data_IF_683292277287
#
_entry.id   IF_683292277287
#
_cell.length_a   1.000
_cell.length_b   1.000
_cell.length_c   1.000
_cell.angle_alpha   90.00
_cell.angle_beta   90.00
_cell.angle_gamma   90.00
#
_symmetry.space_group_name_H-M   'P 1'
#
loop_
_entity.id
_entity.type
_entity.pdbx_description
1 polymer ?
#
# COMPACT_ATOMS: atom_id res chain seq x y z
N UNK A 1 45.94 -10.47 57.88
CA UNK A 1 45.03 -11.05 57.42
C UNK A 1 45.00 -11.37 55.88
N UNK A 2 44.84 -12.36 55.43
CA UNK A 2 45.13 -13.12 54.20
C UNK A 2 44.95 -12.03 52.68
N UNK A 3 45.99 -12.31 51.48
CA UNK A 3 45.62 -13.32 51.00
C UNK A 3 47.20 -13.26 49.71
N UNK A 4 48.04 -13.94 49.28
CA UNK A 4 48.97 -13.84 47.99
C UNK A 4 48.57 -14.68 46.90
N UNK A 5 49.00 -14.82 45.81
CA UNK A 5 49.21 -15.50 44.59
C UNK A 5 47.62 -15.19 43.37
N UNK A 6 48.20 -15.05 42.25
CA UNK A 6 47.83 -15.58 40.71
C UNK A 6 48.87 -16.67 40.66
N UNK A 7 48.99 -17.07 39.36
CA UNK A 7 47.82 -17.42 38.06
C UNK A 7 47.73 -18.35 37.45
N UNK A 8 47.05 -18.78 36.75
CA UNK A 8 47.38 -19.87 34.89
C UNK A 8 46.77 -21.30 35.32
N UNK A 9 46.58 -21.98 34.54
CA UNK A 9 46.25 -22.30 32.91
C UNK A 9 45.31 -23.41 32.58
N UNK A 10 45.27 -24.70 31.81
CA UNK A 10 44.75 -24.08 30.61
C UNK A 10 43.45 -25.29 30.47
N UNK A 11 43.31 -25.72 29.42
CA UNK A 11 42.48 -26.94 28.78
C UNK A 11 41.73 -26.95 27.60
N UNK A 12 42.01 -26.83 26.33
CA UNK A 12 41.43 -27.39 25.27
C UNK A 12 41.06 -28.49 24.70
N UNK A 13 40.37 -29.08 23.60
CA UNK A 13 39.02 -28.79 22.92
C UNK A 13 38.24 -30.05 22.65
N UNK A 14 37.94 -30.16 21.29
CA UNK A 14 37.28 -31.61 20.95
C UNK A 14 35.84 -31.63 20.77
N UNK A 15 34.62 -32.32 20.44
CA UNK A 15 35.01 -33.27 19.02
C UNK A 15 33.68 -32.75 18.21
N UNK A 16 34.18 -32.91 16.90
CA UNK A 16 33.28 -33.02 15.38
C UNK A 16 32.54 -34.31 15.17
N UNK A 17 31.65 -34.26 14.44
CA UNK A 17 31.20 -35.51 13.68
C UNK A 17 30.39 -36.19 13.96
N UNK A 18 29.76 -37.33 13.26
CA UNK A 18 28.32 -36.76 11.86
C UNK A 18 27.37 -37.84 12.34
N UNK A 19 26.20 -37.46 10.81
CA UNK A 19 25.67 -38.65 10.10
C UNK A 19 24.25 -39.13 10.64
N UNK A 20 23.34 -38.78 9.38
CA UNK A 20 22.64 -39.83 9.30
C UNK A 20 21.11 -39.44 9.04
N UNK A 21 21.06 -39.04 7.71
CA UNK A 21 19.27 -39.03 7.02
C UNK A 21 19.35 -40.40 6.78
N UNK A 22 18.06 -40.85 7.20
CA UNK A 22 17.37 -41.82 5.70
C UNK A 22 16.02 -40.79 5.40
N UNK A 23 15.99 -40.53 4.75
CA UNK A 23 15.01 -41.20 2.84
C UNK A 23 13.86 -41.33 3.58
N UNK A 24 12.34 -41.26 2.60
CA UNK A 24 11.90 -42.08 1.77
C UNK A 24 10.58 -41.39 2.72
N UNK A 25 9.96 -40.94 1.89
CA UNK A 25 8.20 -40.89 1.60
C UNK A 25 7.61 -40.20 1.00
N UNK A 26 7.22 -39.39 -0.26
CA UNK A 26 6.75 -40.05 -1.02
C UNK A 26 5.41 -39.45 -1.45
N UNK A 27 5.15 -38.39 -2.20
CA UNK A 27 3.56 -37.68 -2.84
C UNK A 27 4.49 -36.72 -3.69
N UNK A 28 3.81 -36.69 -4.69
CA UNK A 28 4.36 -35.42 -5.97
C UNK A 28 2.67 -34.73 -6.25
N UNK A 29 3.38 -33.76 -6.01
CA UNK A 29 2.60 -32.53 -6.49
C UNK A 29 3.14 -31.68 -7.83
N UNK A 30 2.23 -31.52 -8.52
CA UNK A 30 2.24 -30.22 -9.75
C UNK A 30 2.39 -29.06 -9.79
N UNK A 31 3.58 -28.64 -9.80
CA UNK A 31 3.59 -27.02 -10.08
C UNK A 31 2.93 -27.04 -11.12
N UNK A 32 2.19 -25.80 -11.52
CA UNK A 32 1.40 -25.65 -12.39
C UNK A 32 1.13 -23.74 -12.45
N UNK A 33 1.72 -22.96 -13.12
CA UNK A 33 2.13 -21.20 -13.15
C UNK A 33 0.81 -20.98 -13.98
N UNK A 34 -0.37 -20.38 -13.55
CA UNK A 34 -0.71 -19.89 -14.76
C UNK A 34 -0.99 -18.29 -14.30
N UNK A 35 -0.57 -17.46 -14.69
CA UNK A 35 -0.74 -16.11 -14.51
C UNK A 35 -2.04 -15.34 -14.78
N UNK A 36 -2.17 -14.04 -14.37
CA UNK A 36 -2.89 -13.27 -15.14
C UNK A 36 -4.36 -12.33 -14.46
N UNK A 37 -4.50 -10.55 -14.51
CA UNK A 37 -5.17 -10.19 -14.69
C UNK A 37 -6.00 -9.72 -13.43
N UNK A 38 -5.26 -8.20 -13.68
CA UNK A 38 -6.22 -7.22 -13.46
C UNK A 38 -6.77 -6.62 -11.76
N UNK A 39 -6.04 -5.34 -11.18
CA UNK A 39 -7.21 -4.41 -10.68
C UNK A 39 -7.77 -4.05 -10.85
N UNK A 40 -8.72 -3.54 -10.24
CA UNK A 40 -9.58 -2.17 -10.43
C UNK A 40 -9.33 -1.36 -9.07
N UNK A 41 -8.89 -0.37 -9.04
CA UNK A 41 -9.04 0.81 -8.70
C UNK A 41 -10.26 1.28 -8.49
N UNK A 42 -10.63 1.46 -7.01
CA UNK A 42 -12.01 2.71 -6.59
C UNK A 42 -11.68 3.42 -5.47
N UNK A 43 -12.12 4.79 -6.28
CA UNK A 43 -11.74 6.22 -4.97
C UNK A 43 -13.15 6.19 -4.14
N UNK A 44 -12.81 6.45 -2.76
CA UNK A 44 -14.60 7.57 -2.69
C UNK A 44 -13.68 8.52 -1.53
N UNK A 45 -14.42 8.94 -2.37
CA UNK A 45 -15.08 10.87 -2.30
C UNK A 45 -16.72 10.77 -2.19
N UNK A 46 -17.27 10.77 -0.56
CA UNK A 46 -18.33 11.33 -0.06
C UNK A 46 -18.58 10.59 0.80
N UNK A 47 -19.24 11.22 2.49
CA UNK A 47 -19.60 10.81 3.08
C UNK A 47 -21.04 11.69 3.08
N UNK A 48 -22.23 12.21 3.56
CA UNK A 48 -22.70 10.74 5.10
C UNK A 48 -24.35 10.59 4.73
N UNK A 49 -24.55 9.62 5.49
CA UNK A 49 -25.91 9.46 6.41
C UNK A 49 -25.67 8.25 7.11
N UNK A 50 -26.02 7.92 8.69
CA UNK A 50 -26.78 6.84 9.57
C UNK A 50 -27.18 5.54 9.32
N UNK A 51 -26.35 5.06 9.95
CA UNK A 51 -26.69 3.99 10.71
C UNK A 51 -26.13 3.19 10.90
N UNK A 52 -26.72 2.74 12.82
CA UNK A 52 -25.89 1.80 13.94
C UNK A 52 -26.42 -0.09 13.07
N UNK A 53 -24.87 -0.24 12.86
CA UNK A 53 -24.80 -1.48 12.11
C UNK A 53 -23.77 -2.06 11.14
N UNK A 54 -22.60 -2.94 10.92
CA UNK A 54 -22.67 -4.00 11.76
C UNK A 54 -21.05 -4.24 11.88
N UNK A 55 -20.53 -3.33 13.03
CA UNK A 55 -19.12 -3.50 12.94
C UNK A 55 -18.83 -4.44 14.07
N UNK A 56 -19.72 -5.28 14.47
CA UNK A 56 -19.71 -6.00 15.45
C UNK A 56 -19.47 -7.63 14.59
N UNK A 57 -20.34 -7.55 13.49
CA UNK A 57 -20.00 -9.08 12.45
C UNK A 57 -18.55 -8.78 11.84
N UNK A 58 -18.48 -8.05 11.73
CA UNK A 58 -16.54 -7.78 10.62
C UNK A 58 -15.73 -8.28 12.29
N UNK A 59 -15.88 -7.82 13.11
CA UNK A 59 -15.46 -8.41 14.70
C UNK A 59 -14.99 -9.92 14.37
N UNK A 60 -16.91 -10.75 14.19
CA UNK A 60 -16.50 -11.75 14.74
C UNK A 60 -15.79 -12.39 13.45
N UNK A 61 -16.03 -11.87 12.39
CA UNK A 61 -15.52 -12.55 10.99
C UNK A 61 -14.09 -12.86 10.52
N UNK A 62 -13.57 -11.67 11.54
CA UNK A 62 -11.85 -11.40 11.40
C UNK A 62 -11.59 -12.28 12.17
N UNK A 63 -12.49 -12.77 14.07
CA UNK A 63 -11.67 -13.14 14.51
C UNK A 63 -11.75 -15.11 14.28
N UNK A 64 -12.68 -15.41 13.38
CA UNK A 64 -12.55 -16.94 12.93
C UNK A 64 -11.68 -16.93 12.23
N UNK A 65 -12.19 -16.17 10.78
CA UNK A 65 -10.47 -16.25 9.69
C UNK A 65 -9.17 -16.26 10.50
N UNK A 66 -8.95 -15.38 11.58
CA UNK A 66 -7.50 -15.55 12.26
C UNK A 66 -7.66 -16.50 12.92
N UNK A 67 -8.63 -17.34 13.52
CA UNK A 67 -8.97 -18.63 14.83
C UNK A 67 -7.80 -17.73 15.42
N UNK A 68 -8.85 -16.45 16.06
CA UNK A 68 -8.66 -15.68 17.08
C UNK A 68 -9.51 -16.20 18.53
N UNK A 69 -10.22 -16.83 18.50
CA UNK A 69 -11.07 -17.97 19.86
C UNK A 69 -9.88 -17.79 20.91
N UNK A 70 -9.60 -17.00 21.87
CA UNK A 70 -9.41 -17.16 23.10
C UNK A 70 -9.50 -18.52 23.91
N UNK A 71 -8.53 -19.42 23.75
CA UNK A 71 -8.87 -20.37 24.52
C UNK A 71 -9.56 -19.86 26.04
N UNK A 72 -10.74 -20.05 25.61
CA UNK A 72 -11.19 -20.46 27.17
C UNK A 72 -10.81 -21.53 27.56
N UNK A 73 -9.56 -21.55 28.80
CA UNK A 73 -8.83 -22.54 29.53
C UNK A 73 -10.02 -22.72 30.29
N UNK A 74 -10.86 -23.09 29.30
CA UNK A 74 -11.84 -24.75 30.21
C UNK A 74 -10.88 -25.24 29.76
N UNK A 75 -10.55 -25.88 31.11
CA UNK A 75 -9.28 -27.52 30.64
C UNK A 75 -10.63 -28.43 30.55
N UNK A 76 -10.73 -28.37 29.28
CA UNK A 76 -11.92 -29.57 27.90
C UNK A 76 -11.25 -30.61 27.79
N UNK A 77 -11.82 -31.28 28.95
CA UNK A 77 -11.59 -33.03 28.73
C UNK A 77 -10.45 -33.34 28.92
N UNK A 78 -9.84 -33.96 30.13
CA UNK A 78 -9.42 -35.16 29.68
C UNK A 78 -10.56 -36.54 29.70
N UNK A 79 -10.12 -36.39 28.20
CA UNK A 79 -11.30 -37.86 27.41
C UNK A 79 -11.28 -38.65 28.70
N UNK A 80 -10.10 -39.09 29.85
CA UNK A 80 -10.30 -40.46 30.14
C UNK A 80 -11.30 -40.05 31.53
N UNK A 81 -12.69 -40.52 32.18
CA UNK A 81 -13.13 -40.67 33.03
C UNK A 81 -12.14 -40.28 34.48
N UNK A 82 -13.04 -39.85 35.17
CA UNK A 82 -12.48 -39.11 36.53
C UNK A 82 -12.15 -40.44 37.25
N UNK A 83 -11.37 -41.21 37.49
CA UNK A 83 -10.68 -42.77 38.02
C UNK A 83 -11.18 -42.41 39.22
N UNK A 84 -11.81 -43.32 40.24
CA UNK A 84 -11.58 -43.57 41.75
C UNK A 84 -10.39 -43.17 42.18
N UNK A 85 -9.27 -43.61 41.78
CA UNK A 85 -8.04 -42.79 41.90
C UNK A 85 -8.11 -41.71 42.07
N UNK A 86 -8.52 -40.76 41.48
CA UNK A 86 -8.63 -39.47 41.22
C UNK A 86 -9.21 -38.28 42.10
N UNK A 87 -10.10 -39.21 42.56
CA UNK A 87 -10.92 -38.13 43.91
C UNK A 87 -9.86 -37.78 44.60
N UNK A 88 -10.45 -36.34 45.44
CA UNK A 88 -9.67 -35.55 46.37
C UNK A 88 -9.35 -36.00 47.35
N UNK A 89 -10.44 -36.71 48.22
CA UNK A 89 -10.70 -37.78 49.26
C UNK A 89 -9.85 -39.23 49.31
N UNK A 90 -9.07 -39.34 47.88
CA UNK A 90 -8.78 -40.62 48.08
C UNK A 90 -7.81 -41.34 48.77
N UNK A 91 -8.27 -42.86 49.61
CA UNK A 91 -7.47 -42.79 50.87
C UNK A 91 -7.03 -44.29 50.06
N UNK A 92 -5.44 -44.26 50.08
CA UNK A 92 -4.53 -45.57 49.73
C UNK A 92 -5.05 -46.74 50.41
N UNK A 93 -5.04 -46.44 51.73
CA UNK A 93 -5.08 -47.83 52.47
C UNK A 93 -6.30 -48.49 52.49
N UNK A 94 -7.62 -47.44 52.51
CA UNK A 94 -8.76 -47.96 52.51
C UNK A 94 -8.79 -49.03 51.03
N UNK A 95 -8.43 -47.91 49.82
CA UNK A 95 -9.17 -48.72 48.12
C UNK A 95 -7.95 -50.00 48.66
N UNK A 96 -6.69 -50.37 49.09
CA UNK A 96 -5.86 -51.51 48.49
C UNK A 96 -6.43 -52.31 49.34
N UNK A 97 -7.02 -52.27 50.79
CA UNK A 97 -7.71 -52.61 51.44
C UNK A 97 -9.20 -53.76 50.96
N UNK A 98 -9.62 -52.62 50.58
CA UNK A 98 -11.19 -53.28 50.10
C UNK A 98 -10.51 -53.79 48.62
N UNK A 99 -9.52 -53.32 47.65
CA UNK A 99 -9.12 -54.17 46.62
C UNK A 99 -8.74 -55.85 46.87
N UNK A 100 -7.92 -56.04 47.90
CA UNK A 100 -7.22 -57.35 48.34
C UNK A 100 -8.72 -58.37 48.87
N UNK A 101 -9.89 -57.34 49.32
CA UNK A 101 -10.39 -58.43 50.26
C UNK A 101 -11.44 -59.06 49.24
N UNK A 102 -11.39 -58.00 48.08
CA UNK A 102 -12.73 -58.43 47.03
C UNK A 102 -12.37 -59.10 45.53
N UNK A 103 -10.76 -58.93 45.36
CA UNK A 103 -10.43 -59.85 44.17
C UNK A 103 -9.22 -60.72 44.19
N UNK A 104 -9.65 -61.42 43.15
CA UNK A 104 -8.89 -62.27 42.88
C UNK A 104 -7.16 -62.39 42.85
N UNK A 105 -5.86 -62.98 43.02
CA UNK A 105 -4.81 -62.95 42.53
C UNK A 105 -4.49 -62.44 41.15
N UNK A 106 -5.32 -63.20 40.22
CA UNK A 106 -5.34 -62.60 38.79
C UNK A 106 -5.46 -61.41 38.77
N UNK A 107 -6.74 -60.69 39.07
CA UNK A 107 -7.12 -59.46 38.77
C UNK A 107 -6.41 -58.74 39.88
N UNK A 108 -5.54 -58.54 41.04
CA UNK A 108 -4.56 -57.58 41.36
C UNK A 108 -3.07 -57.40 40.66
N UNK A 109 -2.61 -58.63 39.91
CA UNK A 109 -1.78 -58.84 39.21
C UNK A 109 -2.35 -58.20 37.73
N UNK A 110 -3.39 -57.99 37.20
CA UNK A 110 -3.88 -57.28 36.25
C UNK A 110 -3.56 -55.38 36.51
N UNK A 111 -4.22 -54.99 37.82
CA UNK A 111 -4.34 -54.10 38.55
C UNK A 111 -2.88 -53.86 38.45
N UNK A 112 -2.18 -54.38 39.24
CA UNK A 112 -0.95 -54.32 39.62
C UNK A 112 -0.19 -53.78 38.22
N UNK A 113 0.20 -54.24 37.29
CA UNK A 113 0.26 -54.25 35.68
C UNK A 113 -0.55 -52.50 34.68
N UNK A 114 -1.60 -52.36 35.33
CA UNK A 114 -2.00 -51.30 34.58
C UNK A 114 -1.48 -50.13 35.38
N UNK A 115 -1.71 -50.30 36.72
CA UNK A 115 -1.20 -48.70 37.24
C UNK A 115 0.20 -48.56 37.45
N UNK A 116 1.17 -49.23 37.01
CA UNK A 116 2.26 -49.44 36.59
C UNK A 116 2.70 -49.03 35.67
N UNK A 117 1.91 -49.67 34.66
CA UNK A 117 1.61 -48.87 32.70
C UNK A 117 1.41 -46.97 33.14
N UNK A 118 0.06 -46.73 34.00
CA UNK A 118 0.03 -45.50 34.15
C UNK A 118 0.84 -44.91 34.67
N UNK A 119 1.29 -44.99 35.97
CA UNK A 119 2.54 -44.46 36.49
C UNK A 119 3.62 -43.84 35.26
N UNK A 120 4.02 -45.11 34.47
CA UNK A 120 5.13 -44.72 33.47
C UNK A 120 4.84 -43.26 32.16
N UNK A 121 2.94 -43.22 32.14
CA UNK A 121 2.46 -42.84 31.14
C UNK A 121 2.41 -41.46 31.73
N UNK A 122 2.18 -41.26 32.89
CA UNK A 122 2.21 -40.01 33.60
C UNK A 122 3.20 -39.27 33.83
N UNK A 123 4.27 -40.10 34.14
CA UNK A 123 5.51 -39.52 34.26
C UNK A 123 6.31 -38.68 32.81
N UNK A 124 5.79 -39.88 31.86
CA UNK A 124 6.23 -39.43 30.73
C UNK A 124 5.62 -38.47 30.06
N UNK A 125 3.92 -38.13 30.16
CA UNK A 125 3.49 -37.02 29.80
C UNK A 125 3.65 -35.44 30.60
N UNK A 126 4.28 -36.22 31.86
CA UNK A 126 4.26 -34.47 32.73
C UNK A 126 5.93 -33.89 32.27
N UNK A 127 6.69 -34.55 31.27
CA UNK A 127 8.22 -34.12 30.75
C UNK A 127 7.56 -33.66 29.39
N UNK A 128 6.60 -34.09 28.99
CA UNK A 128 6.52 -33.78 27.46
C UNK A 128 6.08 -32.63 27.71
N UNK A 129 5.29 -32.14 28.36
CA UNK A 129 4.37 -30.78 28.92
C UNK A 129 5.45 -30.14 29.59
N UNK A 130 6.54 -30.31 30.79
CA UNK A 130 7.84 -29.66 30.77
C UNK A 130 8.32 -28.92 29.70
N UNK A 131 8.64 -30.23 28.86
CA UNK A 131 9.44 -30.16 27.37
C UNK A 131 8.70 -29.02 26.24
N UNK A 132 7.82 -29.12 26.08
CA UNK A 132 6.84 -28.26 25.48
C UNK A 132 6.88 -26.52 26.05
N UNK A 133 6.16 -26.73 26.93
CA UNK A 133 6.41 -25.44 28.16
C UNK A 133 7.67 -24.79 27.88
N UNK A 134 8.79 -25.38 28.41
CA UNK A 134 10.41 -24.68 28.41
C UNK A 134 10.32 -24.32 26.57
N UNK A 135 10.08 -24.91 25.88
CA UNK A 135 10.05 -24.42 24.25
C UNK A 135 9.32 -23.61 23.65
N UNK A 136 8.14 -23.56 24.15
CA UNK A 136 7.33 -22.29 23.85
C UNK A 136 7.86 -21.45 24.71
N UNK A 137 8.36 -21.00 25.95
CA UNK A 137 9.11 -19.80 26.16
C UNK A 137 10.81 -19.29 25.42
N UNK A 138 11.41 -20.80 25.15
CA UNK A 138 12.59 -20.39 24.68
C UNK A 138 12.09 -19.61 23.17
N UNK A 139 10.86 -20.31 22.45
CA UNK A 139 10.81 -19.66 21.28
C UNK A 139 10.19 -18.09 21.75
N UNK A 140 9.38 -18.20 22.74
CA UNK A 140 8.98 -16.32 22.85
C UNK A 140 10.26 -15.53 23.11
N UNK A 141 11.18 -15.78 24.00
CA UNK A 141 12.13 -15.00 24.22
C UNK A 141 13.26 -14.72 22.51
N UNK A 142 13.58 -15.60 22.10
CA UNK A 142 13.93 -15.79 20.71
C UNK A 142 13.07 -14.96 19.62
N UNK A 143 11.85 -15.04 20.20
CA UNK A 143 11.00 -14.33 19.18
C UNK A 143 10.98 -12.65 19.73
N UNK A 144 10.93 -12.46 21.02
CA UNK A 144 11.57 -10.85 21.57
C UNK A 144 12.66 -10.44 21.20
N UNK A 145 13.24 -11.17 21.27
CA UNK A 145 15.32 -11.06 20.81
C UNK A 145 15.43 -10.78 19.38
N UNK A 146 14.57 -11.32 18.11
CA UNK A 146 14.59 -11.04 17.30
C UNK A 146 13.56 -9.70 16.70
N UNK A 147 12.74 -9.31 17.65
CA UNK A 147 11.87 -8.57 16.88
C UNK A 147 12.43 -7.13 17.83
N UNK A 148 13.49 -7.37 18.61
CA UNK A 148 14.50 -5.73 19.10
C UNK A 148 15.33 -5.66 18.42
N UNK A 149 15.88 -7.20 18.11
CA UNK A 149 17.37 -6.39 16.91
C UNK A 149 16.69 -6.08 15.42
N UNK A 150 15.41 -6.32 15.28
CA UNK A 150 14.85 -5.56 13.67
C UNK A 150 13.88 -4.23 14.20
N UNK A 151 14.00 -3.70 15.99
CA UNK A 151 13.96 -2.37 16.07
C UNK A 151 15.04 -1.56 16.25
N UNK A 152 15.85 -1.81 16.85
CA UNK A 152 16.99 -1.46 16.67
C UNK A 152 18.00 -0.58 15.72
N UNK A 153 17.52 -1.04 14.54
CA UNK A 153 18.00 -0.70 12.83
C UNK A 153 16.95 0.08 12.72
N UNK A 154 15.92 0.48 13.01
CA UNK A 154 14.51 1.47 13.24
C UNK A 154 15.28 3.01 13.92
N UNK A 155 16.67 2.87 13.96
CA UNK A 155 17.57 4.30 14.83
C UNK A 155 18.61 4.64 13.61
N UNK A 156 18.97 3.67 12.43
CA UNK A 156 19.63 4.14 11.49
C UNK A 156 18.80 4.47 10.07
N UNK A 157 17.56 3.91 10.01
CA UNK A 157 17.10 4.49 9.09
C UNK A 157 16.21 6.76 9.31
N UNK A 158 16.18 6.62 10.60
CA UNK A 158 15.72 7.66 11.19
C UNK A 158 16.98 8.47 11.39
N UNK A 159 17.86 8.03 11.64
CA UNK A 159 19.04 8.69 11.73
C UNK A 159 19.91 9.53 10.28
N UNK A 160 19.41 8.46 9.61
CA UNK A 160 19.12 9.33 7.76
C UNK A 160 18.40 9.69 7.34
N UNK A 161 17.12 10.56 7.87
CA UNK A 161 15.90 11.52 7.30
C UNK A 161 16.62 13.15 7.80
N UNK A 162 17.38 13.21 9.47
CA UNK A 162 17.55 14.52 9.78
C UNK A 162 18.72 14.75 8.76
N UNK A 163 19.98 14.40 8.46
CA UNK A 163 20.80 14.69 7.52
C UNK A 163 20.20 15.11 6.22
N UNK A 164 19.49 14.30 5.41
CA UNK A 164 18.74 14.39 4.18
C UNK A 164 17.57 15.85 4.48
N UNK A 165 17.03 15.60 5.38
CA UNK A 165 16.43 17.37 5.28
C UNK A 165 17.15 18.34 5.52
N UNK A 166 17.97 18.22 6.17
CA UNK A 166 18.97 19.46 6.62
C UNK A 166 20.28 19.52 4.93
N UNK A 167 19.90 18.82 4.18
CA UNK A 167 20.67 18.89 2.90
C UNK A 167 19.77 19.37 2.27
N UNK A 168 18.44 19.00 2.12
CA UNK A 168 17.15 19.84 1.26
C UNK A 168 17.00 21.09 1.64
N UNK A 169 16.93 21.40 3.14
CA UNK A 169 17.16 22.84 3.58
C UNK A 169 18.20 23.72 3.20
N UNK A 170 18.96 22.92 2.80
CA UNK A 170 20.55 23.94 2.07
C UNK A 170 20.46 24.20 0.76
N UNK A 171 19.88 22.54 0.17
CA UNK A 171 19.65 23.31 -1.42
C UNK A 171 18.79 23.98 -1.80
N UNK A 172 17.53 23.93 -1.16
CA UNK A 172 16.16 25.13 -1.33
C UNK A 172 16.85 26.16 -0.94
N UNK A 173 17.60 26.36 0.17
CA UNK A 173 18.03 27.71 0.49
C UNK A 173 18.65 28.12 -0.48
N UNK A 174 19.93 27.81 -0.94
CA UNK A 174 20.49 28.01 -1.86
C UNK A 174 20.16 28.27 -3.18
N UNK A 175 18.91 27.79 -3.44
CA UNK A 175 18.25 27.80 -5.04
C UNK A 175 17.43 28.70 -4.92
N UNK A 176 16.42 29.11 -3.56
CA UNK A 176 15.84 30.37 -3.15
C UNK A 176 16.90 31.71 -3.60
N UNK A 177 18.01 32.01 -3.20
CA UNK A 177 19.69 32.79 -3.17
C UNK A 177 19.97 33.04 -4.25
N UNK A 178 20.02 32.14 -5.51
CA UNK A 178 20.13 32.35 -6.98
C UNK A 178 19.14 32.44 -7.65
N UNK A 179 17.92 32.04 -7.34
CA UNK A 179 16.77 32.61 -7.76
C UNK A 179 16.34 34.24 -7.63
N UNK A 180 16.50 34.43 -6.21
CA UNK A 180 16.45 36.29 -6.05
C UNK A 180 17.64 36.86 -6.44
N UNK A 181 18.66 36.25 -6.59
CA UNK A 181 19.50 37.56 -7.89
C UNK A 181 19.49 37.27 -8.65
N UNK A 182 18.97 36.12 -9.85
CA UNK A 182 18.68 36.03 -10.99
C UNK A 182 17.06 36.72 -11.22
N UNK A 183 16.45 36.95 -10.31
CA UNK A 183 15.07 37.88 -10.46
C UNK A 183 15.17 38.87 -9.76
N UNK A 184 15.32 40.11 -10.46
CA UNK A 184 15.15 41.26 -9.60
C UNK A 184 13.91 42.02 -9.46
N UNK A 185 13.52 42.14 -8.08
CA UNK A 185 12.53 42.13 -7.23
C UNK A 185 11.18 42.85 -8.00
N UNK A 186 10.20 42.55 -8.26
CA UNK A 186 9.03 42.69 -8.92
C UNK A 186 8.72 44.09 -9.18
N UNK A 187 8.66 44.67 -7.52
CA UNK A 187 8.77 46.36 -7.54
C UNK A 187 9.92 47.05 -8.06
N UNK A 188 11.20 46.83 -8.20
CA UNK A 188 12.17 47.41 -9.17
C UNK A 188 11.03 47.59 -10.39
N UNK A 189 12.09 49.04 -10.63
CA UNK A 189 12.47 49.46 -11.97
C UNK A 189 12.11 48.59 -13.28
N UNK A 190 13.36 47.97 -13.37
CA UNK A 190 13.86 46.35 -14.08
C UNK A 190 13.00 45.14 -13.93
N UNK A 191 11.98 45.18 -12.52
CA UNK A 191 10.92 44.15 -12.94
C UNK A 191 9.51 44.70 -13.62
N UNK A 192 9.21 45.88 -13.37
CA UNK A 192 8.35 46.33 -13.80
C UNK A 192 8.06 46.69 -15.73
N UNK A 193 9.78 47.13 -15.92
CA UNK A 193 10.23 46.80 -17.71
C UNK A 193 9.56 45.53 -18.10
N UNK A 194 10.50 44.27 -17.28
CA UNK A 194 10.19 43.31 -17.81
C UNK A 194 8.85 42.77 -17.69
N UNK A 195 7.88 42.96 -17.09
CA UNK A 195 6.98 42.26 -16.83
C UNK A 195 5.99 43.06 -18.26
N UNK A 196 6.47 44.54 -17.84
CA UNK A 196 5.61 45.36 -19.54
C UNK A 196 5.76 44.67 -21.10
N UNK A 197 7.28 44.49 -20.98
CA UNK A 197 7.92 43.28 -22.24
C UNK A 197 7.17 42.20 -22.60
N UNK A 198 7.07 41.48 -21.39
CA UNK A 198 6.23 40.18 -21.50
C UNK A 198 5.04 40.18 -22.00
N UNK A 199 4.13 41.46 -21.30
CA UNK A 199 3.08 41.30 -21.16
C UNK A 199 2.36 41.53 -22.98
N UNK A 200 3.54 42.83 -23.53
CA UNK A 200 3.57 43.41 -24.70
C UNK A 200 3.65 42.29 -25.73
N UNK A 201 5.06 41.43 -25.68
CA UNK A 201 4.89 40.03 -26.17
C UNK A 201 3.72 39.22 -26.30
N UNK A 202 3.22 38.75 -25.12
CA UNK A 202 1.75 37.86 -25.11
C UNK A 202 1.04 38.58 -25.87
N UNK A 203 0.56 39.91 -25.74
CA UNK A 203 -0.68 40.55 -26.40
C UNK A 203 -0.09 40.41 -28.01
N UNK A 204 0.83 40.61 -28.05
CA UNK A 204 1.33 41.12 -29.49
C UNK A 204 1.36 39.04 -30.55
N UNK A 205 1.97 38.23 -29.75
CA UNK A 205 1.29 36.88 -30.49
C UNK A 205 0.14 36.26 -30.51
N UNK A 206 -0.67 36.49 -29.62
CA UNK A 206 -2.54 36.71 -29.58
C UNK A 206 -3.22 37.10 -30.52
N UNK A 207 -2.36 38.78 -30.89
CA UNK A 207 -2.78 39.57 -32.09
C UNK A 207 -2.37 38.64 -33.38
N UNK A 208 -1.43 38.34 -33.59
CA UNK A 208 -1.03 37.20 -34.62
C UNK A 208 -1.98 35.88 -34.81
N UNK A 209 -1.80 35.73 -33.83
CA UNK A 209 -2.64 34.29 -34.01
C UNK A 209 -4.18 34.31 -34.37
N UNK A 210 -4.84 35.79 -33.87
CA UNK A 210 -6.33 36.01 -34.45
C UNK A 210 -6.11 36.27 -35.57
N UNK A 211 -5.72 37.52 -35.89
CA UNK A 211 -5.54 37.98 -37.12
C UNK A 211 -5.40 36.47 -38.56
N UNK A 212 -4.50 35.59 -37.88
CA UNK A 212 -4.52 34.29 -39.04
C UNK A 212 -5.70 33.29 -38.73
N UNK A 213 -6.50 33.80 -37.61
CA UNK A 213 -7.98 32.65 -37.82
C UNK A 213 -8.47 32.82 -39.52
N UNK A 214 -8.73 34.08 -39.71
CA UNK A 214 -9.46 33.84 -40.91
C UNK A 214 -9.16 32.91 -41.94
N UNK A 215 -7.89 32.89 -42.58
CA UNK A 215 -7.32 32.01 -43.25
C UNK A 215 -7.44 30.47 -43.06
N UNK A 216 -7.03 30.25 -41.65
CA UNK A 216 -7.23 28.96 -41.15
C UNK A 216 -8.85 28.43 -41.32
N UNK A 217 -9.88 29.37 -41.21
CA UNK A 217 -11.39 29.48 -41.59
C UNK A 217 -11.55 28.90 -42.74
N UNK A 218 -11.21 29.72 -43.53
CA UNK A 218 -11.05 29.46 -45.37
C UNK A 218 -10.80 27.89 -45.83
N UNK A 219 -9.35 27.16 -45.05
CA UNK A 219 -8.90 26.03 -45.51
C UNK A 219 -10.10 25.11 -44.59
N UNK A 220 -10.50 25.00 -43.22
CA UNK A 220 -11.57 24.44 -43.20
C UNK A 220 -12.87 24.28 -44.14
N UNK A 221 -13.42 25.00 -44.33
CA UNK A 221 -14.70 25.58 -45.19
C UNK A 221 -14.33 24.56 -46.09
N UNK A 222 -13.16 24.56 -47.12
CA UNK A 222 -13.23 24.10 -48.36
C UNK A 222 -12.47 22.33 -48.07
N UNK A 223 -12.41 22.35 -46.70
CA UNK A 223 -12.60 20.51 -46.45
C UNK A 223 -13.69 20.25 -46.36
N UNK A 224 -15.13 21.04 -46.00
CA UNK A 224 -16.15 20.71 -45.70
C UNK A 224 -16.43 20.57 -44.28
N UNK A 225 -15.72 20.84 -43.70
CA UNK A 225 -15.77 21.05 -42.04
C UNK A 225 -16.39 22.72 -41.48
N UNK A 226 -17.44 23.03 -41.94
CA UNK A 226 -18.12 24.49 -41.67
C UNK A 226 -18.32 24.79 -40.15
N UNK A 227 -18.75 23.62 -39.63
CA UNK A 227 -19.20 23.46 -38.39
C UNK A 227 -18.19 23.85 -37.37
N UNK A 228 -16.98 23.11 -37.69
CA UNK A 228 -15.83 23.40 -36.70
C UNK A 228 -15.25 24.79 -36.95
N UNK A 229 -14.98 25.14 -37.56
CA UNK A 229 -14.60 26.45 -38.38
C UNK A 229 -15.54 27.27 -37.53
N UNK A 230 -17.09 27.11 -37.44
CA UNK A 230 -17.35 28.61 -37.29
C UNK A 230 -17.56 28.56 -35.40
N UNK A 231 -17.30 27.02 -34.77
CA UNK A 231 -16.72 27.11 -33.35
C UNK A 231 -15.45 27.82 -33.07
N UNK A 232 -14.51 27.27 -34.23
CA UNK A 232 -13.34 28.00 -33.75
C UNK A 232 -13.24 29.49 -34.29
N UNK A 233 -13.73 30.35 -34.31
CA UNK A 233 -14.04 31.80 -35.17
C UNK A 233 -14.90 32.17 -33.63
N UNK A 234 -15.77 31.85 -33.19
CA UNK A 234 -16.86 32.23 -32.17
C UNK A 234 -15.50 33.16 -30.97
N UNK A 235 -14.38 32.53 -30.75
CA UNK A 235 -13.89 33.43 -29.33
C UNK A 235 -12.94 34.05 -30.15
N UNK A 236 -12.12 34.44 -31.42
CA UNK A 236 -11.24 35.37 -32.05
C UNK A 236 -12.11 36.34 -32.15
N UNK A 237 -13.11 35.76 -32.78
CA UNK A 237 -14.20 36.97 -33.15
C UNK A 237 -14.76 37.85 -31.82
N UNK A 238 -15.01 37.36 -31.44
CA UNK A 238 -15.31 38.08 -29.42
C UNK A 238 -14.33 39.40 -29.11
N UNK A 239 -12.93 38.59 -29.56
CA UNK A 239 -11.39 39.09 -29.16
C UNK A 239 -11.78 40.38 -29.80
N UNK A 240 -11.65 40.02 -31.20
CA UNK A 240 -11.82 41.28 -32.03
C UNK A 240 -12.74 42.37 -31.93
N UNK A 241 -14.01 42.09 -32.20
CA UNK A 241 -15.41 42.60 -31.37
C UNK A 241 -14.86 43.54 -30.36
N UNK A 242 -14.20 42.94 -29.33
CA UNK A 242 -13.88 43.58 -28.07
C UNK A 242 -12.65 45.11 -28.02
N UNK A 243 -11.83 44.40 -29.00
CA UNK A 243 -10.89 45.09 -29.82
C UNK A 243 -11.54 46.71 -30.54
N UNK A 244 -11.68 46.74 -31.60
CA UNK A 244 -13.10 46.79 -31.98
C UNK A 244 -13.69 48.34 -31.19
N UNK A 245 -14.33 47.55 -29.98
CA UNK A 245 -14.81 48.66 -29.35
C UNK A 245 -14.05 49.35 -28.37
N UNK A 246 -13.06 48.99 -27.53
CA UNK A 246 -11.81 49.76 -27.30
C UNK A 246 -11.15 50.50 -28.61
N UNK A 247 -11.12 50.44 -29.45
CA UNK A 247 -11.05 51.46 -30.47
C UNK A 247 -9.04 50.89 -30.69
N UNK A 248 -9.06 50.00 -30.99
CA UNK A 248 -8.04 49.31 -30.72
C UNK A 248 -7.88 48.43 -32.45
N UNK A 249 -6.51 49.06 -33.19
CA UNK A 249 -6.01 48.53 -34.37
C UNK A 249 -7.51 49.24 -35.63
N UNK A 250 -8.34 49.98 -35.65
CA UNK A 250 -8.98 51.18 -36.39
C UNK A 250 -9.70 49.82 -37.33
N UNK A 251 -9.76 50.55 -38.74
CA UNK A 251 -10.21 49.31 -39.62
C UNK A 251 -10.43 48.23 -40.13
N UNK A 252 -8.44 48.09 -39.41
CA UNK A 252 -8.11 46.76 -40.14
C UNK A 252 -8.82 45.49 -39.11
N UNK A 253 -9.12 46.16 -38.12
CA UNK A 253 -10.02 45.43 -37.24
C UNK A 253 -11.05 44.46 -37.47
N UNK A 254 -12.21 45.69 -37.98
CA UNK A 254 -13.38 45.53 -38.55
C UNK A 254 -13.00 44.94 -39.86
N UNK A 255 -11.97 44.93 -40.90
CA UNK A 255 -11.61 44.22 -41.94
C UNK A 255 -11.60 42.67 -41.93
N UNK A 256 -10.84 42.38 -40.90
CA UNK A 256 -10.54 40.99 -40.31
C UNK A 256 -11.83 39.90 -39.93
N UNK A 257 -12.50 40.82 -39.26
CA UNK A 257 -14.14 40.39 -38.68
C UNK A 257 -15.14 40.17 -40.06
N UNK A 258 -15.40 41.31 -40.82
CA UNK A 258 -15.68 41.07 -42.43
C UNK A 258 -15.24 39.95 -43.03
N UNK A 259 -13.85 39.57 -43.26
CA UNK A 259 -13.37 38.89 -43.98
C UNK A 259 -13.58 37.35 -43.14
N UNK A 260 -13.55 36.90 -41.63
CA UNK A 260 -13.88 35.63 -41.20
C UNK A 260 -15.26 35.26 -41.25
N UNK A 261 -16.36 36.63 -41.32
CA UNK A 261 -17.68 36.22 -41.65
C UNK A 261 -18.03 36.11 -42.98
N UNK A 262 -17.07 36.62 -43.89
CA UNK A 262 -17.72 36.47 -45.31
C UNK A 262 -17.59 34.52 -45.73
N UNK A 263 -16.37 34.18 -45.13
CA UNK A 263 -15.93 32.86 -45.32
C UNK A 263 -17.31 31.58 -44.95
N UNK A 264 -18.18 31.92 -44.36
CA UNK A 264 -19.38 31.38 -43.65
C UNK A 264 -20.79 31.78 -44.92
N UNK A 265 -20.16 33.01 -45.97
CA UNK A 265 -21.36 33.64 -46.53
C UNK A 265 -21.52 32.59 -47.94
N UNK A 266 -22.62 32.30 -48.34
CA UNK A 266 -22.19 31.21 -49.81
C UNK A 266 -21.83 31.98 -50.46
N UNK A 267 -21.05 31.68 -51.92
CA UNK A 267 -20.69 33.03 -52.88
C UNK A 267 -21.88 33.27 -53.75
N UNK A 268 -22.01 34.33 -53.99
CA UNK A 268 -23.35 34.55 -55.33
C UNK A 268 -23.18 33.87 -56.34
N UNK A 269 -24.01 32.90 -56.93
CA UNK A 269 -24.25 32.33 -58.22
C UNK A 269 -24.01 33.14 -59.15
N UNK A 270 -22.59 32.92 -59.66
CA UNK A 270 -22.65 33.63 -60.98
C UNK A 270 -23.34 32.48 -61.92
N UNK A 271 -24.17 33.48 -63.04
CA UNK A 271 -25.05 32.72 -63.97
C UNK A 271 -24.26 31.90 -64.59
N UNK A 272 -24.23 30.85 -65.09
CA UNK A 272 -24.23 29.54 -65.54
C UNK A 272 -24.49 30.29 -67.48
N UNK A 273 -23.65 30.42 -68.08
CA UNK A 273 -23.71 30.96 -69.43
C UNK A 273 -24.36 29.36 -70.31
N UNK A 274 -25.76 29.52 -70.93
CA UNK A 274 -26.04 28.17 -71.34
C UNK A 274 -25.65 28.90 -72.63
N UNK A 275 -24.59 27.78 -73.62
CA UNK A 275 -23.53 28.27 -74.88
C UNK A 275 -25.00 27.11 -75.80
N UNK A 276 -25.90 27.89 -76.28
CA UNK A 276 -26.98 27.11 -77.16
C UNK A 276 -26.32 27.41 -77.90
N UNK A 277 -25.43 26.50 -79.18
CA UNK A 277 -25.36 26.50 -80.58
C UNK A 277 -25.45 24.80 -80.80
N UNK A 278 -26.08 24.01 -81.45
CA UNK A 278 -26.92 24.05 -82.69
C UNK A 278 -26.41 23.86 -83.74
N UNK A 279 -26.24 22.46 -84.36
CA UNK A 279 -26.35 21.33 -85.48
C UNK A 279 -24.92 20.94 -86.03
#
# INVERSE_FOLDING_TARGET
MSTIASPRDPSTPLRRLPSGTPTSSGRPSLDTPRSGITSPVHDPSQTPSSAAGPKRSNRAALREYYKLRAPRIEIAGSEVPLSDLDAPDFDAAEFVARVVSNSGLEDLLRLYTQVVGEVRALDAEKKALVYDNYSKLITATETIRKMRANMDPLNPMASTLDPAIAQIYTQASSLREKLRQSVPAPDSEEGKRRAADLRRQRTRELAVEVLATPQKLRDLVKEGKIQEAKRQWEMPKRLLVAWNEMGVGGDHVQDCIDEGDAVFKPAPDLPRRISKDSR
#
